data_IF_276499242300
#
_entry.id   IF_276499242300
#
_cell.length_a   1.000
_cell.length_b   1.000
_cell.length_c   1.000
_cell.angle_alpha   90.00
_cell.angle_beta   90.00
_cell.angle_gamma   90.00
#
_symmetry.space_group_name_H-M   'P 1'
#
loop_
_entity.id
_entity.type
_entity.pdbx_description
1 polymer ?
#
# COMPACT_ATOMS: atom_id res chain seq x y z
N UNK A 1 9.56 -4.78 2.08
CA UNK A 1 10.08 -3.91 1.39
C UNK A 1 10.68 -3.98 0.19
N UNK A 2 11.85 -4.95 -0.03
CA UNK A 2 11.71 -5.89 -1.78
C UNK A 2 10.73 -6.11 -2.25
N UNK A 3 9.93 -6.97 -2.01
CA UNK A 3 8.23 -7.37 -2.41
C UNK A 3 7.30 -6.30 -2.94
N UNK A 4 7.75 -4.86 -2.78
CA UNK A 4 6.75 -3.94 -3.20
C UNK A 4 8.11 -3.47 -4.68
N UNK A 5 8.96 -3.44 -4.82
CA UNK A 5 9.77 -3.43 -5.46
C UNK A 5 9.93 -4.64 -6.15
N UNK A 6 9.92 -5.75 -6.58
CA UNK A 6 9.12 -6.92 -7.04
C UNK A 6 8.11 -6.60 -8.29
N UNK A 7 7.17 -6.55 -7.41
CA UNK A 7 5.95 -6.33 -8.15
C UNK A 7 5.74 -5.13 -9.32
N UNK A 8 6.38 -4.13 -9.03
CA UNK A 8 6.22 -3.15 -9.92
C UNK A 8 6.64 -3.19 -11.00
N UNK A 9 7.60 -4.45 -11.39
CA UNK A 9 7.67 -5.64 -12.68
C UNK A 9 6.13 -5.88 -13.37
N UNK A 10 5.06 -6.28 -12.87
CA UNK A 10 4.04 -7.21 -13.04
C UNK A 10 2.99 -6.06 -13.09
N UNK A 11 2.71 -5.59 -11.91
CA UNK A 11 1.81 -4.22 -11.93
C UNK A 11 1.79 -2.99 -12.55
N UNK A 12 0.80 -2.81 -13.06
CA UNK A 12 0.49 -1.42 -13.79
C UNK A 12 1.36 -0.01 -12.50
N UNK A 13 0.45 0.10 -11.90
CA UNK A 13 0.68 0.30 -10.25
C UNK A 13 0.82 -0.74 -8.84
N UNK A 14 1.44 -0.08 -8.06
CA UNK A 14 1.62 -0.59 -6.27
C UNK A 14 1.27 -0.12 -5.39
N UNK A 15 0.40 -0.19 -4.81
CA UNK A 15 -0.26 0.95 -3.28
C UNK A 15 0.10 -0.12 -2.40
N UNK A 16 1.38 0.26 -1.65
CA UNK A 16 1.75 -0.21 -0.27
C UNK A 16 1.00 0.55 0.93
N UNK A 17 0.18 -0.60 1.35
CA UNK A 17 -0.67 0.00 2.56
C UNK A 17 0.18 -0.02 3.66
N UNK A 18 0.33 1.10 5.05
CA UNK A 18 1.13 0.70 6.00
C UNK A 18 0.50 1.28 7.35
N UNK A 19 0.44 0.78 8.26
CA UNK A 19 -0.81 0.99 9.12
C UNK A 19 -0.09 2.16 10.10
N UNK A 20 1.53 2.21 10.00
CA UNK A 20 2.12 3.70 10.85
C UNK A 20 3.01 4.73 9.98
N UNK A 21 3.64 5.54 10.68
CA UNK A 21 4.03 6.80 9.38
C UNK A 21 5.31 5.87 9.19
N UNK A 22 5.77 5.03 9.40
CA UNK A 22 7.36 4.97 9.40
C UNK A 22 7.74 3.16 8.96
N UNK A 23 7.99 3.12 7.98
CA UNK A 23 8.57 1.74 7.49
C UNK A 23 10.14 1.43 8.54
N UNK A 24 10.02 0.11 9.09
CA UNK A 24 11.18 -0.29 9.55
C UNK A 24 12.49 -0.82 8.32
N UNK A 25 12.49 -1.02 7.45
CA UNK A 25 13.16 -1.11 6.38
C UNK A 25 14.54 -0.26 6.86
N UNK A 26 16.04 -0.42 5.74
CA UNK A 26 17.10 0.27 5.67
C UNK A 26 16.32 1.44 5.22
N UNK A 27 17.19 2.59 5.34
CA UNK A 27 16.75 3.96 4.56
C UNK A 27 17.17 4.05 2.81
N UNK A 28 17.75 3.36 2.53
CA UNK A 28 17.85 3.35 1.17
C UNK A 28 16.95 2.29 0.72
N UNK A 29 16.52 1.83 1.14
CA UNK A 29 15.42 0.45 0.23
C UNK A 29 13.91 1.89 0.80
N UNK A 30 13.71 2.53 2.04
CA UNK A 30 12.86 3.56 1.77
C UNK A 30 13.03 4.40 0.80
N UNK A 31 14.03 4.92 0.25
CA UNK A 31 14.48 5.88 -0.62
C UNK A 31 13.63 5.16 -2.00
N UNK A 32 14.15 4.22 -2.48
CA UNK A 32 13.59 3.06 -3.75
C UNK A 32 12.65 2.85 -4.08
N UNK A 33 11.67 2.81 -2.59
CA UNK A 33 10.38 2.40 -2.87
C UNK A 33 9.96 3.96 -2.98
N UNK A 34 9.97 4.77 -2.15
CA UNK A 34 9.48 6.29 -1.80
C UNK A 34 9.91 6.88 -3.26
N UNK A 35 10.74 6.85 -4.18
CA UNK A 35 10.67 7.45 -5.49
C UNK A 35 10.09 6.17 -6.74
N UNK A 36 9.99 5.52 -6.40
CA UNK A 36 9.42 4.65 -7.66
C UNK A 36 8.63 4.96 -8.09
N UNK A 37 8.01 5.51 -9.29
CA UNK A 37 7.46 6.13 -10.01
C UNK A 37 5.47 5.37 -10.12
N UNK A 38 5.61 4.10 -10.06
CA UNK A 38 4.79 3.24 -9.95
C UNK A 38 3.73 2.76 -8.65
N UNK A 39 4.66 3.60 -7.55
CA UNK A 39 4.47 3.01 -6.14
C UNK A 39 3.54 3.93 -6.01
N UNK A 40 2.45 3.57 -4.95
CA UNK A 40 1.96 5.05 -3.85
C UNK A 40 2.11 4.22 -2.42
N UNK A 41 2.12 5.25 -1.57
CA UNK A 41 2.13 4.82 -0.44
C UNK A 41 1.16 5.11 0.73
N UNK A 42 0.23 4.34 1.33
CA UNK A 42 -0.66 5.26 2.10
C UNK A 42 -0.63 4.49 3.18
N UNK A 43 0.29 5.83 4.22
CA UNK A 43 0.17 5.73 5.34
C UNK A 43 -1.19 5.52 6.64
N UNK A 44 -0.26 5.48 7.73
CA UNK A 44 -1.38 5.12 8.64
C UNK A 44 -2.50 4.65 8.21
N UNK A 45 -2.68 3.51 7.50
CA UNK A 45 -4.09 2.99 6.57
C UNK A 45 -4.04 1.16 6.81
N UNK A 46 -5.10 0.91 7.35
CA UNK A 46 -5.21 -0.59 7.05
C UNK A 46 -6.67 -0.64 6.19
N UNK A 47 -6.23 -2.01 6.13
CA UNK A 47 -7.23 -3.22 5.31
C UNK A 47 -8.75 -3.91 6.45
N UNK A 48 -9.80 -2.89 5.89
CA UNK A 48 -10.71 -3.38 7.02
C UNK A 48 -11.78 -4.44 5.71
N UNK A 49 -11.76 -4.50 4.81
CA UNK A 49 -12.34 -5.61 3.96
C UNK A 49 -12.37 -5.98 2.35
N UNK A 50 -12.24 -6.84 2.19
CA UNK A 50 -12.11 -7.46 0.80
C UNK A 50 -13.25 -7.05 0.05
N UNK A 51 -13.30 -7.11 -1.25
CA UNK A 51 -14.64 -6.55 -1.97
C UNK A 51 -14.30 -7.76 -3.02
N UNK A 52 -15.67 -8.64 -3.35
CA UNK A 52 -15.38 -9.59 -4.44
C UNK A 52 -16.22 -10.77 -3.96
N UNK A 53 -17.03 -11.56 -4.62
CA UNK A 53 -17.56 -13.12 -3.97
C UNK A 53 -16.23 -14.15 -5.00
N UNK A 54 -15.85 -14.32 -5.64
CA UNK A 54 -15.24 -15.49 -6.16
C UNK A 54 -13.71 -15.14 -6.81
N UNK A 55 -13.73 -13.56 -6.97
CA UNK A 55 -12.58 -12.96 -7.35
C UNK A 55 -12.35 -11.56 -6.56
N UNK A 56 -11.56 -11.43 -5.84
CA UNK A 56 -10.82 -9.71 -5.28
C UNK A 56 -10.91 -8.85 -6.44
N UNK A 57 -11.92 -8.08 -6.81
CA UNK A 57 -12.74 -6.77 -7.06
C UNK A 57 -11.89 -5.29 -6.43
N UNK A 58 -11.86 -5.58 -5.21
CA UNK A 58 -11.04 -4.46 -4.52
C UNK A 58 -11.04 -4.49 -2.90
N UNK A 59 -10.49 -3.52 -2.40
CA UNK A 59 -10.57 -3.29 -0.62
C UNK A 59 -10.99 -2.18 -0.22
N UNK A 60 -11.58 -2.52 0.99
CA UNK A 60 -11.87 -1.10 1.76
C UNK A 60 -10.85 -0.83 2.66
N UNK A 61 -10.11 -0.01 2.85
CA UNK A 61 -8.85 0.82 3.66
C UNK A 61 -9.70 1.97 4.48
N UNK A 62 -9.21 1.73 5.83
CA UNK A 62 -9.14 2.64 6.55
C UNK A 62 -8.31 3.59 6.82
N UNK A 63 -8.41 4.80 7.03
CA UNK A 63 -6.77 5.75 7.97
C UNK A 63 -7.34 6.10 9.05
N UNK A 64 -6.34 5.39 10.38
CA UNK A 64 -6.30 5.00 11.54
C UNK A 64 -6.36 5.92 12.09
N UNK A 65 -5.41 7.23 11.38
CA UNK A 65 -5.54 8.79 12.15
C UNK A 65 -6.57 9.85 11.68
N UNK A 66 -7.27 9.66 10.88
CA UNK A 66 -8.16 10.78 10.61
C UNK A 66 -9.78 10.18 10.27
N UNK A 67 -9.66 8.84 10.75
CA UNK A 67 -11.23 7.94 10.54
C UNK A 67 -11.54 7.56 8.82
N UNK A 68 -10.64 8.20 7.65
CA UNK A 68 -10.98 8.28 6.51
C UNK A 68 -11.14 6.77 5.82
N UNK A 69 -12.51 6.21 5.10
CA UNK A 69 -12.42 4.83 4.62
C UNK A 69 -12.55 5.32 3.22
N UNK A 70 -11.54 4.73 2.16
CA UNK A 70 -11.57 4.77 0.85
C UNK A 70 -11.61 2.88 0.58
N UNK A 71 -12.19 3.04 -0.85
CA UNK A 71 -12.49 1.90 -1.74
C UNK A 71 -12.15 2.11 -2.95
N UNK A 72 -11.12 1.01 -3.33
CA UNK A 72 -10.61 0.92 -4.66
C UNK A 72 -10.34 -0.61 -5.10
#
# INVERSE_FOLDING_TARGET
>A
MEEALVMTKFAREVVVVHRRDSFRASKIMQERVLKHPKITILWDTCLTEYLGEEKLKGVKLKNLKNGTVQEG
#
